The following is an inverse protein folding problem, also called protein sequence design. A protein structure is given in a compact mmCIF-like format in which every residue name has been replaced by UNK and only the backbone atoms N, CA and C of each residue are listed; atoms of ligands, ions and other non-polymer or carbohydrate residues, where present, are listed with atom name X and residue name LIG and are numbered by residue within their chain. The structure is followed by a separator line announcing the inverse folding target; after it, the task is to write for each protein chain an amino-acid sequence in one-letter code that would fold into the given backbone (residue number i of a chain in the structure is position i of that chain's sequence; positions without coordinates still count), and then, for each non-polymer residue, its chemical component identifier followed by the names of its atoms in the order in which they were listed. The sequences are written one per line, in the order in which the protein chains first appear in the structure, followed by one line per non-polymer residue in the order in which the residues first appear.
data_IF_119552869614
#
_entry.id   IF_119552869614
#
_cell.length_a   1.000
_cell.length_b   1.000
_cell.length_c   1.000
_cell.angle_alpha   90.00
_cell.angle_beta   90.00
_cell.angle_gamma   90.00
#
_symmetry.space_group_name_H-M   'P 1'
#
loop_
_entity.id
_entity.type
_entity.pdbx_description
1 polymer ?
#
# COMPACT_ATOMS: atom_id res chain seq x y z
N UNK A 1 8.81 -63.45 -1.11
CA UNK A 1 8.17 -62.62 -1.84
C UNK A 1 7.81 -61.92 -1.36
N UNK A 2 8.11 -60.40 -1.98
CA UNK A 2 8.80 -58.89 -0.98
C UNK A 2 7.50 -58.12 -0.49
N UNK A 3 7.35 -58.58 0.67
CA UNK A 3 6.16 -57.71 1.48
C UNK A 3 6.11 -56.06 1.18
N UNK A 4 7.49 -55.82 0.48
CA UNK A 4 7.85 -54.42 0.41
C UNK A 4 7.49 -54.02 -0.56
N UNK A 5 6.42 -54.73 -1.58
CA UNK A 5 5.79 -53.87 -2.77
C UNK A 5 4.39 -53.89 -2.79
N UNK A 6 3.51 -54.64 -2.05
CA UNK A 6 2.47 -54.15 -1.53
C UNK A 6 2.57 -52.46 -0.37
N UNK A 7 2.88 -52.03 0.47
CA UNK A 7 3.34 -51.24 0.95
C UNK A 7 3.22 -49.89 -0.19
N UNK A 8 4.23 -49.96 -1.16
CA UNK A 8 4.77 -49.05 -2.22
C UNK A 8 3.51 -48.07 -2.71
N UNK A 9 2.45 -48.27 -3.25
CA UNK A 9 1.37 -47.62 -3.34
C UNK A 9 0.98 -47.12 -2.33
N UNK A 10 0.76 -47.32 -1.65
CA UNK A 10 0.12 -46.19 -0.15
C UNK A 10 1.16 -45.40 0.52
N UNK A 11 2.68 -46.18 0.25
CA UNK A 11 3.32 -44.70 0.62
C UNK A 11 3.42 -43.77 0.06
N UNK A 12 2.63 -43.67 -1.64
CA UNK A 12 3.07 -42.83 -2.48
C UNK A 12 2.03 -42.32 -2.58
N UNK A 13 0.75 -42.43 -2.19
CA UNK A 13 -0.54 -41.82 -1.64
C UNK A 13 -0.84 -41.25 -0.78
N UNK A 14 -0.09 -41.57 0.30
CA UNK A 14 0.42 -40.81 1.63
C UNK A 14 1.12 -39.60 1.01
N UNK A 15 2.58 -39.85 0.52
CA UNK A 15 3.18 -38.54 0.47
C UNK A 15 2.11 -37.75 -0.91
N UNK A 16 1.78 -37.80 -1.54
CA UNK A 16 0.85 -37.14 -2.50
C UNK A 16 -0.20 -36.35 -1.27
N UNK A 17 -0.74 -36.49 -0.88
CA UNK A 17 -2.08 -36.35 0.39
C UNK A 17 -1.19 -35.61 1.08
N UNK A 18 -0.03 -35.85 1.31
CA UNK A 18 0.77 -34.78 2.51
C UNK A 18 1.36 -33.54 1.66
N UNK A 19 1.80 -34.01 0.29
CA UNK A 19 2.52 -32.78 -0.64
C UNK A 19 1.51 -31.53 -1.13
N UNK A 20 0.16 -32.10 -0.65
CA UNK A 20 -1.32 -31.21 -1.40
C UNK A 20 -1.65 -30.88 -0.06
N UNK A 21 -1.59 -31.13 1.20
CA UNK A 21 -2.12 -30.25 2.10
C UNK A 21 -0.72 -29.38 2.93
N UNK A 22 0.42 -29.29 2.24
CA UNK A 22 1.33 -28.34 2.55
C UNK A 22 0.95 -27.09 1.55
N UNK A 23 -0.51 -26.94 0.93
CA UNK A 23 -0.81 -25.91 0.30
C UNK A 23 -1.29 -24.78 1.48
N UNK A 24 -0.81 -24.84 2.61
CA UNK A 24 -1.55 -23.85 3.19
C UNK A 24 -1.41 -22.42 2.91
N UNK A 25 -2.72 -22.28 2.32
CA UNK A 25 -3.00 -20.98 1.92
C UNK A 25 -1.97 -19.59 1.75
N UNK A 26 -0.94 -20.08 0.85
CA UNK A 26 0.04 -18.59 0.86
C UNK A 26 -0.90 -17.52 0.05
N UNK A 27 -0.92 -16.66 1.39
CA UNK A 27 -1.24 -15.38 1.51
C UNK A 27 -0.12 -14.78 0.18
N UNK A 28 -1.08 -13.80 -0.26
CA UNK A 28 -0.09 -13.25 -2.01
C UNK A 28 0.84 -12.73 -1.41
N UNK A 29 1.94 -12.99 -1.86
CA UNK A 29 2.99 -12.19 -0.94
C UNK A 29 3.27 -10.77 -1.58
N UNK A 30 3.33 -9.96 -0.56
CA UNK A 30 3.49 -8.82 -1.18
C UNK A 30 4.38 -8.01 -1.87
N UNK A 31 4.39 -7.75 -3.18
CA UNK A 31 5.64 -6.86 -4.07
C UNK A 31 5.85 -6.73 -4.09
N UNK A 32 5.44 -5.21 -3.32
CA UNK A 32 6.05 -4.21 -3.29
C UNK A 32 5.63 -3.30 -1.76
N UNK A 33 6.11 -2.35 -0.76
CA UNK A 33 5.22 -1.04 -0.41
C UNK A 33 5.81 0.25 -0.82
N UNK A 34 4.89 1.38 -0.43
CA UNK A 34 5.37 2.35 -0.26
C UNK A 34 5.21 3.06 0.72
N UNK A 35 5.96 4.08 1.01
CA UNK A 35 5.23 4.97 2.69
C UNK A 35 6.22 6.26 2.00
N UNK A 36 4.85 7.45 2.49
CA UNK A 36 5.21 8.39 2.32
C UNK A 36 5.46 9.44 3.98
N UNK A 37 6.72 10.05 3.84
CA UNK A 37 7.39 10.16 5.49
C UNK A 37 6.62 11.86 5.16
N UNK A 38 6.81 12.01 6.34
CA UNK A 38 6.63 13.68 7.03
C UNK A 38 7.08 13.61 8.79
N UNK A 39 7.77 14.31 9.41
CA UNK A 39 8.03 14.90 10.81
C UNK A 39 6.77 14.81 11.16
N UNK A 40 5.38 15.09 10.63
CA UNK A 40 4.28 15.12 11.31
C UNK A 40 3.07 14.02 10.79
N UNK A 41 1.97 13.86 11.50
CA UNK A 41 0.57 12.91 11.16
C UNK A 41 0.16 13.85 9.73
N UNK A 42 0.56 12.45 8.89
CA UNK A 42 -0.47 12.53 7.24
C UNK A 42 -1.06 11.13 7.49
N UNK A 43 -2.03 11.29 6.71
CA UNK A 43 -3.13 10.25 6.20
C UNK A 43 -3.82 10.29 4.38
N UNK A 44 -3.21 8.69 4.25
CA UNK A 44 -4.15 8.78 2.76
C UNK A 44 -5.41 8.86 2.69
N UNK A 45 -6.06 9.45 1.90
CA UNK A 45 -8.15 9.47 1.30
C UNK A 45 -7.95 8.45 0.50
N UNK A 46 -7.52 8.35 -0.89
CA UNK A 46 -8.00 7.78 -2.02
C UNK A 46 -6.92 7.65 -2.55
N UNK A 47 -6.75 6.47 -3.75
CA UNK A 47 -5.94 6.13 -5.10
C UNK A 47 -6.55 5.93 -6.14
N UNK A 48 -6.05 6.30 -6.95
CA UNK A 48 -6.33 5.57 -8.06
C UNK A 48 -5.61 5.11 -9.37
N UNK A 49 -5.47 3.79 -9.94
CA UNK A 49 -4.69 3.92 -11.25
C UNK A 49 -4.86 4.43 -12.41
N UNK A 50 -4.15 5.11 -12.82
CA UNK A 50 -4.00 5.88 -14.10
C UNK A 50 -4.12 5.27 -15.47
N UNK A 51 -4.54 5.48 -16.78
CA UNK A 51 -4.20 4.52 -17.90
C UNK A 51 -2.34 4.80 -18.02
N UNK A 52 -1.66 5.22 -17.72
CA UNK A 52 -0.24 4.80 -17.66
C UNK A 52 0.27 4.04 -16.87
N UNK A 53 -0.37 3.38 -15.98
CA UNK A 53 -0.01 2.26 -15.07
C UNK A 53 0.47 2.66 -13.60
N UNK A 54 0.14 4.11 -13.69
CA UNK A 54 0.98 4.63 -12.33
C UNK A 54 -0.37 4.61 -11.46
N UNK A 55 0.39 4.52 -9.70
CA UNK A 55 -0.75 4.72 -9.02
C UNK A 55 -0.98 6.37 -8.67
N UNK A 56 -1.66 7.04 -8.58
CA UNK A 56 -2.01 8.66 -7.97
C UNK A 56 -2.71 8.02 -6.51
N UNK A 57 -1.94 9.00 -5.95
CA UNK A 57 -2.79 8.83 -4.45
C UNK A 57 -2.60 10.42 -3.90
N UNK A 58 -3.86 10.60 -3.35
CA UNK A 58 -3.94 12.10 -2.49
C UNK A 58 -4.41 11.50 -1.07
N UNK A 59 -3.88 12.58 -0.04
CA UNK A 59 -4.13 12.59 0.90
C UNK A 59 -3.78 14.40 2.04
N UNK A 60 -4.50 13.95 3.30
CA UNK A 60 -4.08 15.05 4.23
C UNK A 60 -2.44 14.98 4.52
N UNK A 61 -1.70 16.33 4.82
CA UNK A 61 -0.59 16.05 5.70
C UNK A 61 -0.95 17.64 6.28
N UNK A 62 0.26 17.53 7.18
CA UNK A 62 0.69 18.73 7.90
C UNK A 62 2.18 18.45 8.35
N UNK A 63 2.91 18.12 7.32
CA UNK A 63 4.25 17.92 7.41
C UNK A 63 5.21 18.65 6.51
N UNK A 64 6.19 19.53 6.64
CA UNK A 64 7.12 20.41 5.87
C UNK A 64 8.80 19.27 5.53
N UNK A 65 9.19 18.19 6.06
CA UNK A 65 10.20 17.60 5.96
C UNK A 65 9.58 16.16 5.24
N UNK A 66 10.69 15.24 4.77
CA UNK A 66 10.22 14.24 4.41
C UNK A 66 9.95 13.95 2.99
N UNK A 67 9.02 14.21 2.36
CA UNK A 67 8.39 13.68 0.92
C UNK A 67 7.66 15.05 0.90
N UNK A 68 7.16 15.90 1.74
CA UNK A 68 6.75 16.82 1.92
C UNK A 68 6.93 18.32 1.94
N UNK A 69 8.30 18.52 1.44
CA UNK A 69 9.01 19.54 1.50
C UNK A 69 8.27 20.66 0.70
N UNK A 70 7.30 20.57 -0.08
CA UNK A 70 6.79 21.63 -0.59
C UNK A 70 5.75 22.36 0.25
N UNK A 71 5.65 21.67 1.19
CA UNK A 71 4.26 22.13 2.26
C UNK A 71 5.23 23.57 3.16
N UNK A 72 5.04 24.94 2.86
CA UNK A 72 5.49 25.76 3.56
C UNK A 72 4.63 26.47 4.75
N UNK A 73 3.38 25.97 4.94
CA UNK A 73 3.09 26.15 6.31
C UNK A 73 2.70 25.14 6.97
N UNK A 74 1.92 26.14 8.20
CA UNK A 74 2.31 25.02 9.88
C UNK A 74 0.78 24.32 9.71
N UNK A 75 -0.01 24.61 8.52
CA UNK A 75 -1.62 23.75 8.92
C UNK A 75 -1.40 22.75 8.38
N UNK A 76 -2.69 22.33 8.09
CA UNK A 76 -3.05 20.82 7.16
C UNK A 76 -3.01 21.14 5.55
N UNK A 77 -2.70 20.73 4.99
CA UNK A 77 -2.41 20.72 3.69
C UNK A 77 -2.72 19.66 3.01
N UNK A 78 -2.86 19.19 1.48
CA UNK A 78 -3.17 18.44 0.82
C UNK A 78 -2.19 17.69 0.01
N UNK A 79 -1.94 16.63 -0.20
CA UNK A 79 -1.25 15.76 -1.35
C UNK A 79 -1.49 15.17 -2.31
N UNK A 80 -0.53 15.24 -3.56
CA UNK A 80 -1.64 14.36 -4.69
C UNK A 80 0.59 13.66 -5.06
N UNK A 81 0.35 12.40 -4.86
CA UNK A 81 1.46 11.66 -5.44
C UNK A 81 1.55 10.92 -6.13
N UNK A 82 2.30 10.57 -7.60
CA UNK A 82 2.29 9.78 -8.42
C UNK A 82 3.35 8.76 -8.10
N UNK A 83 3.08 7.30 -7.67
CA UNK A 83 3.97 6.33 -7.57
C UNK A 83 4.40 5.25 -8.76
N UNK A 84 5.02 5.17 -9.29
CA UNK A 84 5.49 3.72 -10.59
C UNK A 84 4.53 2.70 -10.01
N UNK A 85 4.29 1.51 -10.80
CA UNK A 85 3.84 0.33 -10.81
C UNK A 85 5.03 -0.61 -10.25
N UNK A 86 6.17 -0.07 -9.89
CA UNK A 86 7.41 -0.78 -9.18
C UNK A 86 7.52 -0.48 -7.89
N UNK A 87 6.83 0.90 -7.27
CA UNK A 87 6.41 1.52 -5.82
C UNK A 87 7.35 2.64 -5.90
N UNK A 88 7.76 2.97 -6.84
CA UNK A 88 8.88 4.46 -6.86
C UNK A 88 8.28 5.53 -6.76
N UNK A 89 8.76 6.65 -6.35
CA UNK A 89 7.78 7.59 -6.10
C UNK A 89 8.13 8.48 -7.35
N UNK A 90 7.44 8.67 -7.69
CA UNK A 90 7.41 9.20 -9.24
C UNK A 90 7.47 11.62 -9.08
N UNK A 91 6.70 11.75 -8.50
CA UNK A 91 6.58 13.07 -7.90
C UNK A 91 5.62 13.23 -6.79
N UNK A 92 5.87 14.44 -5.69
CA UNK A 92 4.91 14.69 -4.80
C UNK A 92 4.79 16.14 -5.11
N UNK A 93 3.41 16.32 -5.32
CA UNK A 93 3.16 17.44 -4.89
C UNK A 93 2.17 18.25 -3.53
N UNK A 94 2.41 19.11 -3.05
CA UNK A 94 1.51 19.64 -2.18
C UNK A 94 1.04 20.73 -2.33
N UNK A 95 -0.21 20.96 -1.69
CA UNK A 95 -0.86 22.01 -1.39
C UNK A 95 -1.40 22.48 0.27
N UNK A 96 -1.16 23.85 -0.10
CA UNK A 96 -0.96 24.73 1.63
C UNK A 96 -2.68 25.23 1.97
N UNK A 97 -3.82 24.98 0.89
CA UNK A 97 -4.44 25.91 1.48
C UNK A 97 -5.94 24.60 1.75
N UNK A 98 -5.79 23.45 1.04
CA UNK A 98 -6.59 22.48 0.72
C UNK A 98 -7.98 21.92 2.18
N UNK A 99 -7.21 22.11 3.69
CA UNK A 99 -8.05 21.26 4.45
C UNK A 99 -9.06 22.63 5.39
N UNK A 100 -8.47 23.66 5.40
CA UNK A 100 -9.54 24.31 6.11
C UNK A 100 -10.20 25.49 4.80
N UNK A 101 -10.23 25.92 3.74
CA UNK A 101 -11.47 26.01 2.82
C UNK A 101 -12.49 25.53 2.53
N UNK A 102 -12.34 24.70 2.92
CA UNK A 102 -14.15 23.85 2.50
C UNK A 102 -15.00 23.73 3.52
N UNK A 103 -14.36 24.46 4.83
CA UNK A 103 -15.52 24.71 6.16
C UNK A 103 -16.12 26.07 5.81
N UNK A 104 -16.97 25.42 5.39
CA UNK A 104 -18.61 26.37 5.15
C UNK A 104 -18.21 28.19 6.14
N UNK A 105 -17.80 29.12 5.45
CA UNK A 105 -18.10 30.51 6.09
C UNK A 105 -19.15 30.47 6.77
N UNK A 106 -19.29 30.18 8.53
CA UNK A 106 -20.75 30.02 9.12
C UNK A 106 -20.69 29.49 10.44
N UNK A 107 -19.85 28.46 10.75
CA UNK A 107 -19.92 27.39 11.91
C UNK A 107 -18.63 28.18 12.44
N UNK A 108 -19.02 29.05 13.79
CA UNK A 108 -18.60 29.34 14.98
C UNK A 108 -19.87 28.76 16.14
N UNK A 109 -19.68 28.44 17.30
CA UNK A 109 -20.77 28.80 18.23
C UNK A 109 -20.43 30.34 18.80
#
# INVERSE_FOLDING_TARGET
MNRLQEYLPCLICCGLALLSSLSLAAQPDSLWSVALYGEKGSFGHQFIEGIDGNIYWEGGMNSKLGDFTGNTKDEDGIFLAKISPSGEKVWINTFNDGYREIRRPGSRP
#
